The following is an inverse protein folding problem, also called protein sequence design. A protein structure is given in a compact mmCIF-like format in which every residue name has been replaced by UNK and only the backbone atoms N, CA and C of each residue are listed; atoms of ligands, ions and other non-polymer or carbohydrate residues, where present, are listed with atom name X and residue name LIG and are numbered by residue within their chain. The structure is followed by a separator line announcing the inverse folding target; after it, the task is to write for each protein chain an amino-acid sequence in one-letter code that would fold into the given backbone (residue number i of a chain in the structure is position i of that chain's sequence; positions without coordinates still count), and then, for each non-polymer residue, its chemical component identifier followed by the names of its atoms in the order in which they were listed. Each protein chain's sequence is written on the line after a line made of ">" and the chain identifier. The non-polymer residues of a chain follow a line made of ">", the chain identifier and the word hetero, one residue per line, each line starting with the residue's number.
data_IF_221824948479
#
_entry.id   IF_221824948479
#
_cell.length_a   1.000
_cell.length_b   1.000
_cell.length_c   1.000
_cell.angle_alpha   90.00
_cell.angle_beta   90.00
_cell.angle_gamma   90.00
#
_symmetry.space_group_name_H-M   'P 1'
#
loop_
_entity.id
_entity.type
_entity.pdbx_description
1 polymer ?
#
# COMPACT_ATOMS: atom_id res chain seq x y z
N UNK A 1 -22.64 23.98 4.41
CA UNK A 1 -21.60 23.61 5.07
C UNK A 1 -20.88 22.52 3.92
N UNK A 2 -19.64 22.93 3.52
CA UNK A 2 -19.07 22.21 2.54
C UNK A 2 -18.59 20.57 3.10
N UNK A 3 -19.11 20.10 2.78
CA UNK A 3 -18.20 19.06 2.80
C UNK A 3 -17.26 17.87 1.25
N UNK A 4 -16.24 18.47 0.85
CA UNK A 4 -16.07 18.15 0.30
C UNK A 4 -15.31 16.31 0.05
N UNK A 5 -15.22 16.33 -1.04
CA UNK A 5 -14.25 15.19 -1.61
C UNK A 5 -15.45 13.79 -1.94
N UNK A 6 -15.36 13.82 -3.33
CA UNK A 6 -16.13 13.18 -4.03
C UNK A 6 -15.47 11.06 -4.07
N UNK A 7 -16.54 10.03 -3.69
CA UNK A 7 -16.23 8.78 -4.50
C UNK A 7 -17.50 8.03 -3.74
N UNK A 8 -17.91 8.19 -5.06
CA UNK A 8 -19.83 7.89 -4.90
C UNK A 8 -19.65 6.05 -4.41
N UNK A 9 -20.88 6.02 -3.28
CA UNK A 9 -21.76 5.02 -2.69
C UNK A 9 -22.35 4.35 -3.54
N UNK A 10 -21.70 3.40 -2.89
CA UNK A 10 -22.93 2.01 -2.16
C UNK A 10 -23.92 1.62 -2.99
N UNK A 11 -24.18 0.74 -4.34
CA UNK A 11 -24.88 0.20 -4.58
C UNK A 11 -24.60 -1.48 -5.71
N UNK A 12 -25.13 -2.56 -5.20
CA UNK A 12 -25.00 -3.82 -5.89
C UNK A 12 -25.31 -3.96 -7.76
N UNK A 13 -24.13 -4.61 -7.39
CA UNK A 13 -23.72 -5.76 -9.09
C UNK A 13 -23.75 -5.10 -10.30
N UNK A 14 -22.52 -4.90 -10.60
CA UNK A 14 -22.42 -5.11 -11.82
C UNK A 14 -20.89 -5.62 -12.34
N UNK A 15 -20.73 -6.39 -13.18
CA UNK A 15 -19.39 -6.62 -13.36
C UNK A 15 -18.74 -5.94 -13.92
N UNK A 16 -17.07 -5.90 -13.43
CA UNK A 16 -15.81 -4.73 -14.09
C UNK A 16 -15.95 -3.70 -13.78
N UNK A 17 -15.68 -3.33 -12.27
CA UNK A 17 -15.28 -2.10 -11.57
C UNK A 17 -14.33 -0.96 -12.16
N UNK A 18 -14.71 0.04 -12.60
CA UNK A 18 -15.11 1.49 -12.24
C UNK A 18 -13.27 1.52 -11.80
N UNK A 19 -12.86 2.55 -12.69
CA UNK A 19 -11.45 3.26 -12.55
C UNK A 19 -11.07 3.94 -11.59
N UNK A 20 -10.63 3.58 -10.79
CA UNK A 20 -10.60 4.66 -9.56
C UNK A 20 -8.97 4.68 -9.61
N UNK A 21 -7.85 5.66 -9.95
CA UNK A 21 -6.75 5.90 -9.72
C UNK A 21 -5.36 5.21 -10.49
N UNK A 22 -4.84 5.38 -11.48
CA UNK A 22 -3.60 4.66 -11.94
C UNK A 22 -2.64 5.07 -11.19
N UNK A 23 -2.25 6.10 -10.17
CA UNK A 23 -0.96 6.14 -9.36
C UNK A 23 -1.27 5.68 -8.18
N UNK A 24 -2.27 5.68 -7.34
CA UNK A 24 -2.87 4.95 -5.88
C UNK A 24 -2.88 3.52 -6.54
N UNK A 25 -3.17 2.60 -7.11
CA UNK A 25 -3.63 1.52 -7.92
C UNK A 25 -1.72 1.11 -8.04
N UNK A 26 -0.49 1.51 -8.22
CA UNK A 26 0.46 1.43 -8.36
C UNK A 26 1.27 0.94 -6.86
N UNK A 27 0.64 2.19 -5.76
CA UNK A 27 1.21 2.05 -4.25
C UNK A 27 -0.04 0.99 -3.57
N UNK A 28 -1.06 1.09 -3.94
CA UNK A 28 -1.89 0.06 -3.60
C UNK A 28 -1.86 -1.54 -4.03
N UNK A 29 -1.32 -1.78 -5.42
CA UNK A 29 -0.91 -3.22 -5.55
C UNK A 29 0.04 -3.50 -4.41
N UNK A 30 1.36 -2.58 -4.64
CA UNK A 30 2.49 -2.79 -3.73
C UNK A 30 2.02 -3.24 -2.14
N UNK A 31 1.22 -2.51 -2.17
CA UNK A 31 0.77 -2.40 -0.71
C UNK A 31 0.05 -4.28 -0.25
N UNK A 32 -0.94 -4.31 -1.37
CA UNK A 32 -1.50 -5.46 -0.86
C UNK A 32 -0.46 -6.62 -0.89
N UNK A 33 0.42 -6.81 -2.16
CA UNK A 33 1.56 -7.38 -2.39
C UNK A 33 2.47 -7.65 -0.64
N UNK A 34 2.58 -6.51 -0.15
CA UNK A 34 3.00 -6.40 0.90
C UNK A 34 2.00 -7.30 2.37
N UNK A 35 0.91 -6.79 2.24
CA UNK A 35 -0.36 -7.73 3.01
C UNK A 35 -0.28 -9.38 2.68
N UNK A 36 -0.06 -9.44 1.97
CA UNK A 36 -0.05 -10.80 0.95
C UNK A 36 1.46 -11.14 1.28
N UNK A 37 2.36 -10.43 1.35
CA UNK A 37 3.81 -11.19 2.02
C UNK A 37 3.46 -11.50 3.73
N UNK A 38 3.44 -10.32 4.15
CA UNK A 38 3.11 -10.22 6.01
C UNK A 38 1.93 -11.75 6.01
N UNK A 39 1.32 -12.00 5.36
CA UNK A 39 0.37 -13.47 5.75
C UNK A 39 0.93 -14.78 5.35
N UNK A 40 1.89 -14.85 4.50
CA UNK A 40 2.81 -15.60 4.31
C UNK A 40 4.28 -16.18 5.54
N UNK A 41 4.46 -14.67 5.50
CA UNK A 41 5.86 -14.71 6.35
C UNK A 41 5.62 -14.56 7.85
N UNK A 42 4.20 -13.48 8.57
CA UNK A 42 4.30 -13.23 9.46
C UNK A 42 4.79 -12.25 9.78
N UNK A 43 5.50 -11.30 9.40
CA UNK A 43 6.05 -10.18 9.42
C UNK A 43 5.78 -9.36 8.23
N UNK A 44 6.46 -7.92 8.01
CA UNK A 44 6.64 -7.30 6.53
C UNK A 44 8.23 -6.27 6.56
N UNK A 45 8.97 -7.66 7.34
CA UNK A 45 10.76 -7.34 6.77
C UNK A 45 10.66 -8.08 5.53
N UNK A 46 10.18 -7.69 4.56
CA UNK A 46 11.36 -7.98 2.91
C UNK A 46 12.50 -7.54 2.56
N UNK A 47 13.55 -8.48 2.89
CA UNK A 47 14.52 -8.50 2.50
C UNK A 47 14.59 -7.94 1.40
N UNK A 48 15.89 -7.00 1.69
CA UNK A 48 16.27 -5.90 0.54
C UNK A 48 17.01 -6.41 -0.82
N UNK A 49 17.62 -8.11 -0.33
CA UNK A 49 17.71 -8.94 -1.88
C UNK A 49 16.82 -9.90 -1.75
N UNK A 50 15.34 -9.93 -2.31
CA UNK A 50 14.25 -10.81 -2.01
C UNK A 50 14.18 -10.98 -3.70
N UNK A 51 14.79 -12.81 -4.02
CA UNK A 51 14.95 -12.92 -5.45
C UNK A 51 13.10 -13.32 -5.92
N UNK A 52 12.19 -13.74 -5.17
CA UNK A 52 10.76 -13.85 -5.49
C UNK A 52 10.52 -12.27 -6.51
N UNK A 53 10.27 -11.60 -5.45
CA UNK A 53 10.00 -10.30 -6.06
C UNK A 53 10.76 -9.04 -5.17
N UNK A 54 11.24 -8.69 -6.67
CA UNK A 54 12.49 -8.05 -6.27
C UNK A 54 12.14 -6.20 -6.42
N UNK A 55 10.63 -6.42 -6.67
CA UNK A 55 10.13 -4.95 -6.87
C UNK A 55 9.69 -4.74 -5.44
N UNK A 56 9.10 -5.64 -5.37
CA UNK A 56 8.59 -5.47 -4.01
C UNK A 56 9.34 -4.74 -2.38
N UNK A 57 10.72 -5.82 -2.74
CA UNK A 57 12.03 -5.21 -1.84
C UNK A 57 12.82 -3.99 -2.20
N UNK A 58 12.72 -2.93 -2.98
CA UNK A 58 12.62 -2.01 -3.70
C UNK A 58 12.19 -0.95 -3.41
N UNK A 59 10.41 -1.52 -3.29
CA UNK A 59 9.30 -0.52 -2.99
C UNK A 59 9.35 -0.42 -1.61
N UNK A 60 9.55 -1.54 -0.67
CA UNK A 60 9.83 -1.34 0.51
C UNK A 60 11.02 -1.11 1.18
N UNK A 61 12.29 -0.28 0.60
CA UNK A 61 13.04 0.27 0.71
C UNK A 61 13.18 1.70 0.79
N UNK A 62 12.39 1.65 -0.75
CA UNK A 62 11.82 3.29 -1.06
C UNK A 62 10.96 4.04 0.00
N UNK A 63 9.77 3.00 0.54
CA UNK A 63 9.21 3.97 1.54
C UNK A 63 9.73 4.05 2.57
N UNK A 64 11.17 3.14 3.24
CA UNK A 64 12.27 3.39 4.37
C UNK A 64 12.48 5.01 4.33
N UNK A 65 12.96 5.27 3.09
CA UNK A 65 13.72 6.04 2.58
C UNK A 65 13.16 7.70 2.58
N UNK A 66 11.27 7.48 1.86
CA UNK A 66 10.73 8.66 1.39
C UNK A 66 9.48 8.49 3.11
N UNK A 67 10.02 8.08 4.29
CA UNK A 67 8.96 8.18 4.90
C UNK A 67 8.53 9.87 4.86
N UNK A 68 9.32 10.62 5.43
CA UNK A 68 8.86 12.07 5.20
C UNK A 68 8.33 12.80 4.15
N UNK A 69 8.41 12.33 3.17
CA UNK A 69 7.33 12.14 1.88
C UNK A 69 6.35 11.41 1.70
N UNK A 70 5.89 10.50 2.17
CA UNK A 70 4.87 10.37 2.52
C UNK A 70 3.77 10.95 2.83
N UNK A 71 1.95 10.19 2.61
CA UNK A 71 0.73 11.24 3.31
C UNK A 71 0.48 10.36 4.36
N UNK A 72 0.03 11.10 4.99
CA UNK A 72 -0.48 11.20 6.83
C UNK A 72 -1.70 9.46 6.56
N UNK A 73 -2.31 9.35 5.39
CA UNK A 73 -2.68 8.23 5.20
C UNK A 73 -2.30 7.14 4.72
N UNK A 74 -0.83 7.14 4.29
CA UNK A 74 -0.04 5.97 3.78
C UNK A 74 0.57 5.71 4.65
N UNK A 75 0.81 6.07 5.72
CA UNK A 75 1.50 5.58 6.52
C UNK A 75 1.10 5.43 7.93
N UNK A 76 -0.06 5.81 7.88
CA UNK A 76 -1.11 4.97 8.98
C UNK A 76 -1.17 3.61 8.67
N UNK A 77 -1.58 3.44 7.42
CA UNK A 77 -1.75 1.96 6.46
C UNK A 77 -0.84 1.17 6.62
N UNK A 78 0.55 1.51 6.49
CA UNK A 78 1.48 1.09 6.61
C UNK A 78 2.11 0.29 8.21
N UNK A 79 1.62 1.56 9.26
CA UNK A 79 1.94 1.49 10.78
C UNK A 79 0.78 0.43 11.40
N UNK A 80 -0.88 0.56 10.52
CA UNK A 80 -1.39 -0.66 10.64
C UNK A 80 -1.06 -2.20 10.29
N UNK A 81 -0.47 -2.18 9.16
CA UNK A 81 0.09 -3.48 8.88
C UNK A 81 1.28 -3.49 9.52
N UNK A 82 1.75 -3.30 10.39
CA UNK A 82 2.72 -3.59 11.55
C UNK A 82 4.05 -3.51 10.78
N UNK A 83 4.22 -2.19 9.69
CA UNK A 83 5.73 -2.37 9.14
C UNK A 83 6.72 -1.24 10.06
N UNK A 84 7.90 -2.08 10.57
CA UNK A 84 8.56 -1.08 10.80
C UNK A 84 9.48 -0.30 10.14
N UNK A 85 9.49 0.98 10.54
CA UNK A 85 10.20 1.80 9.49
C UNK A 85 11.23 1.78 10.75
N UNK A 86 12.08 0.74 10.66
CA UNK A 86 13.04 1.21 11.67
C UNK A 86 14.22 2.43 10.98
N UNK A 87 14.61 3.06 12.23
CA UNK A 87 15.27 4.18 11.81
C UNK A 87 16.92 3.76 12.20
#
# INVERSE_FOLDING_TARGET
>A
MTQSGLCRSRTRLDALEFVCDLRATAWEEKFDELVQYKQSHGDCNVPRRWSENPELANWVSTQRVKKDKLTEDRLARLEGLGFQFSI
#
